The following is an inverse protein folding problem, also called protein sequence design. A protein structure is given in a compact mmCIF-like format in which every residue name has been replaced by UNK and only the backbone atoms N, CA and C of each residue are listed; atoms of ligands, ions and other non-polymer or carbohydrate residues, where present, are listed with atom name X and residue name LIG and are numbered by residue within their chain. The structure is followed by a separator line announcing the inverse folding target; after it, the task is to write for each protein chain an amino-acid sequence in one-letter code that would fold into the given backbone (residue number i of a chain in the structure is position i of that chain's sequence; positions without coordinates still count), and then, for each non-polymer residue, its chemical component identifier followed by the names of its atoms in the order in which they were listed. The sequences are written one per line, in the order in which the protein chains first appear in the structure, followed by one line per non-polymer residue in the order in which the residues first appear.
data_IF_979802858201
#
_entry.id   IF_979802858201
#
_cell.length_a   1.000
_cell.length_b   1.000
_cell.length_c   1.000
_cell.angle_alpha   90.00
_cell.angle_beta   90.00
_cell.angle_gamma   90.00
#
_symmetry.space_group_name_H-M   'P 1'
#
loop_
_entity.id
_entity.type
_entity.pdbx_description
1 polymer ?
#
# COMPACT_ATOMS: atom_id res chain seq x y z
N UNK A 1 -41.69 15.08 -5.31
CA UNK A 1 -40.80 14.13 -4.67
C UNK A 1 -39.47 13.89 -5.13
N UNK A 2 -39.26 14.40 -6.32
CA UNK A 2 -37.66 13.92 -7.05
C UNK A 2 -36.83 14.68 -7.20
N UNK A 3 -37.20 15.90 -7.01
CA UNK A 3 -36.22 17.37 -6.95
C UNK A 3 -34.89 17.24 -5.65
N UNK A 4 -35.19 16.65 -4.48
CA UNK A 4 -34.40 16.83 -3.70
C UNK A 4 -33.37 15.56 -3.43
N UNK A 5 -33.56 14.62 -3.95
CA UNK A 5 -33.16 13.34 -4.08
C UNK A 5 -31.46 13.93 -5.10
N UNK A 6 -31.74 14.51 -5.94
CA UNK A 6 -30.96 15.12 -7.20
C UNK A 6 -29.59 16.18 -6.62
N UNK A 7 -30.34 16.97 -5.66
CA UNK A 7 -29.06 17.71 -4.63
C UNK A 7 -28.68 17.03 -3.86
N UNK A 8 -29.11 16.05 -2.89
CA UNK A 8 -28.30 15.43 -2.08
C UNK A 8 -26.92 14.89 -2.90
N UNK A 9 -27.23 14.25 -3.90
CA UNK A 9 -26.15 13.16 -5.13
C UNK A 9 -25.21 14.46 -5.46
N UNK A 10 -25.41 15.95 -5.81
CA UNK A 10 -24.32 16.54 -5.76
C UNK A 10 -23.77 17.22 -4.95
N UNK A 11 -24.33 17.06 -3.47
CA UNK A 11 -23.39 17.58 -2.24
C UNK A 11 -22.63 16.60 -2.15
N UNK A 12 -22.68 15.44 -2.28
CA UNK A 12 -21.39 13.93 -2.02
C UNK A 12 -20.74 13.79 -2.56
N UNK A 13 -20.88 14.47 -4.08
CA UNK A 13 -20.13 14.94 -5.31
C UNK A 13 -18.85 15.71 -4.94
N UNK A 14 -19.45 17.09 -4.53
CA UNK A 14 -18.05 18.14 -3.86
C UNK A 14 -17.23 18.26 -2.77
N UNK A 15 -17.84 16.90 -1.52
CA UNK A 15 -17.21 16.67 -0.33
C UNK A 15 -15.87 15.79 -0.58
N UNK A 16 -15.57 15.43 -1.80
CA UNK A 16 -14.43 14.69 -1.97
C UNK A 16 -13.46 15.56 -2.39
N UNK A 17 -13.31 17.19 -2.81
CA UNK A 17 -12.48 17.70 -3.37
C UNK A 17 -11.46 18.42 -2.85
N UNK A 18 -11.40 17.87 -1.27
CA UNK A 18 -10.37 18.82 -0.61
C UNK A 18 -9.47 17.71 0.47
N UNK A 19 -9.35 16.67 0.33
CA UNK A 19 -8.15 15.48 0.45
C UNK A 19 -7.40 15.93 -0.89
N UNK A 20 -5.97 15.60 -0.34
CA UNK A 20 -4.51 15.77 -1.55
C UNK A 20 -5.32 14.12 -1.78
N UNK A 21 -5.38 14.04 -3.26
CA UNK A 21 -5.44 12.55 -3.54
C UNK A 21 -4.35 11.63 -3.05
N UNK A 22 -4.78 10.61 -2.87
CA UNK A 22 -4.31 9.31 -2.34
C UNK A 22 -3.07 8.40 -3.67
N UNK A 23 -1.79 8.18 -3.52
CA UNK A 23 -1.13 7.81 -4.52
C UNK A 23 -1.61 5.98 -4.39
N UNK A 24 -1.18 5.06 -4.92
CA UNK A 24 -1.52 3.68 -5.33
C UNK A 24 -2.58 3.16 -4.37
N UNK A 25 -4.12 3.57 -4.99
CA UNK A 25 -4.88 3.35 -4.22
C UNK A 25 -5.13 1.88 -3.99
N UNK A 26 -5.69 1.43 -2.83
CA UNK A 26 -5.45 -0.02 -2.50
C UNK A 26 -6.92 -0.04 -1.56
N UNK A 27 -7.97 -0.63 -1.69
CA UNK A 27 -9.35 -0.49 -0.87
C UNK A 27 -9.99 -1.59 -1.51
N UNK A 28 -10.27 -2.30 0.19
CA UNK A 28 -11.52 -3.42 -0.08
C UNK A 28 -12.90 -3.17 0.22
N UNK A 29 -14.22 -3.07 -0.93
CA UNK A 29 -15.21 -2.54 -0.42
C UNK A 29 -16.19 -3.48 0.28
N UNK A 30 -16.08 -5.05 0.46
CA UNK A 30 -16.46 -6.36 0.93
C UNK A 30 -15.57 -7.25 2.24
N UNK A 31 -16.52 -7.53 2.52
CA UNK A 31 -16.38 -8.06 4.13
C UNK A 31 -15.62 -9.77 3.66
N UNK A 32 -15.91 -10.15 2.11
CA UNK A 32 -15.44 -11.36 1.71
C UNK A 32 -14.41 -11.92 1.13
N UNK A 33 -13.74 -10.29 0.63
CA UNK A 33 -12.35 -10.57 0.06
C UNK A 33 -10.89 -10.14 1.62
N UNK A 34 -10.31 -10.86 1.39
CA UNK A 34 -9.32 -11.16 2.40
C UNK A 34 -7.93 -11.44 1.67
N UNK A 35 -7.04 -11.01 2.43
CA UNK A 35 -5.83 -11.00 2.02
C UNK A 35 -5.07 -10.45 0.61
N UNK A 36 -6.01 -9.41 0.60
CA UNK A 36 -5.54 -8.48 -0.95
C UNK A 36 -4.24 -8.16 -1.08
N UNK A 37 -3.77 -8.58 -2.01
CA UNK A 37 -2.58 -8.33 -2.25
C UNK A 37 -1.36 -7.68 -3.88
N UNK A 38 -0.99 -7.10 -3.75
CA UNK A 38 -0.52 -6.04 -5.46
C UNK A 38 0.78 -6.59 -5.07
N UNK A 39 1.43 -7.34 -5.72
CA UNK A 39 2.92 -7.54 -5.83
C UNK A 39 3.64 -7.20 -6.99
N UNK A 40 5.36 -7.43 -6.84
CA UNK A 40 6.35 -7.64 -8.04
C UNK A 40 6.88 -8.65 -7.81
N UNK A 41 6.82 -9.64 -9.16
CA UNK A 41 7.51 -10.78 -8.65
C UNK A 41 8.61 -10.94 -9.75
N UNK A 42 9.93 -11.48 -9.27
CA UNK A 42 11.00 -11.53 -10.28
C UNK A 42 11.02 -13.00 -10.00
N UNK A 43 11.50 -13.21 -11.42
CA UNK A 43 12.18 -14.59 -11.13
C UNK A 43 11.20 -16.11 -10.84
N UNK A 44 10.08 -15.84 -10.06
CA UNK A 44 8.56 -16.81 -9.78
C UNK A 44 8.83 -16.10 -8.30
N UNK A 45 9.44 -15.47 -7.33
CA UNK A 45 9.55 -14.49 -5.72
C UNK A 45 8.78 -13.58 -6.04
N UNK A 46 8.72 -13.29 -5.22
CA UNK A 46 8.04 -11.83 -3.99
C UNK A 46 9.01 -11.17 -4.21
N UNK A 47 8.76 -9.73 -4.36
CA UNK A 47 10.21 -8.75 -3.79
C UNK A 47 9.32 -7.79 -3.09
N UNK A 48 10.16 -7.47 -1.59
CA UNK A 48 9.70 -7.05 -0.95
C UNK A 48 9.98 -5.22 -1.23
N UNK A 49 9.01 -4.70 -1.10
CA UNK A 49 8.56 -2.99 -2.16
C UNK A 49 7.47 -2.44 -1.64
N UNK A 50 8.24 -0.98 -1.34
CA UNK A 50 6.73 -0.41 -0.74
C UNK A 50 5.70 -0.05 -1.03
N UNK A 51 5.73 -0.29 -2.78
CA UNK A 51 4.94 0.01 -3.92
C UNK A 51 5.09 -1.42 -4.82
N UNK A 52 3.98 -1.37 -5.58
CA UNK A 52 4.28 -2.84 -6.64
C UNK A 52 4.90 -1.92 -8.00
N UNK A 53 6.26 -1.65 -8.19
CA UNK A 53 6.64 -0.58 -8.78
C UNK A 53 8.07 -1.91 -10.06
N UNK A 54 7.26 -2.19 -11.08
CA UNK A 54 7.61 -3.05 -12.23
C UNK A 54 8.31 -2.71 -13.34
N UNK A 55 9.57 -3.32 -14.14
CA UNK A 55 10.04 -2.41 -15.39
C UNK A 55 9.22 -2.68 -15.97
N UNK A 56 8.70 -2.09 -17.33
CA UNK A 56 8.27 -1.80 -18.44
C UNK A 56 9.09 -3.23 -19.04
N UNK A 57 8.31 -4.02 -19.59
CA UNK A 57 8.55 -4.84 -20.89
C UNK A 57 10.14 -5.82 -20.24
N UNK A 58 10.20 -5.71 -18.77
CA UNK A 58 11.33 -6.72 -18.43
C UNK A 58 10.77 -8.15 -18.29
N UNK A 59 11.17 -8.93 -19.24
CA UNK A 59 11.08 -10.42 -19.07
C UNK A 59 11.09 -11.02 -17.91
N UNK A 60 11.36 -10.70 -16.56
CA UNK A 60 11.46 -11.78 -15.32
C UNK A 60 10.47 -10.96 -14.49
N UNK A 61 10.21 -9.78 -14.57
CA UNK A 61 9.26 -9.29 -13.43
C UNK A 61 7.74 -9.43 -14.31
N UNK A 62 7.03 -9.44 -13.17
CA UNK A 62 5.27 -9.68 -13.01
C UNK A 62 4.63 -9.01 -11.76
N UNK A 63 3.72 -8.23 -12.38
CA UNK A 63 2.54 -7.75 -11.32
C UNK A 63 1.40 -9.14 -10.86
N UNK A 64 1.91 -9.17 -9.75
CA UNK A 64 0.86 -10.41 -9.17
C UNK A 64 -0.53 -9.83 -8.31
N UNK A 65 -1.30 -9.65 -8.66
CA UNK A 65 -2.61 -9.69 -7.99
C UNK A 65 -3.15 -11.03 -7.40
N UNK A 66 -3.11 -10.76 -6.11
CA UNK A 66 -3.65 -12.18 -5.18
C UNK A 66 -4.55 -11.21 -3.69
N UNK A 67 -5.46 -12.33 -4.19
CA UNK A 67 -7.37 -12.42 -2.88
C UNK A 67 -7.72 -13.38 -2.57
N UNK A 68 -8.11 -13.61 -1.35
CA UNK A 68 -8.42 -14.53 -1.12
C UNK A 68 -10.49 -13.96 -0.70
N UNK A 69 -11.10 -15.38 -1.12
CA UNK A 69 -12.47 -15.23 -0.98
C UNK A 69 -13.03 -16.20 0.46
N UNK A 70 -13.79 -15.48 1.41
CA UNK A 70 -14.30 -16.48 2.05
C UNK A 70 -14.88 -17.11 1.97
N UNK A 71 -15.41 -18.02 1.06
CA UNK A 71 -16.50 -18.53 0.33
C UNK A 71 -15.87 -19.80 -0.28
N UNK A 72 -15.94 -20.82 -0.04
CA UNK A 72 -15.55 -22.53 -0.46
C UNK A 72 -15.80 -22.25 -1.98
N UNK A 73 -16.94 -21.61 -2.70
CA UNK A 73 -17.27 -21.82 -3.79
C UNK A 73 -16.54 -21.00 -4.81
N UNK A 74 -16.25 -22.00 -5.86
CA UNK A 74 -15.59 -20.86 -6.83
C UNK A 74 -16.41 -19.55 -7.38
N UNK A 75 -16.11 -18.43 -7.81
CA UNK A 75 -16.84 -17.40 -8.53
C UNK A 75 -16.18 -17.07 -9.69
N UNK A 76 -16.63 -16.63 -10.67
CA UNK A 76 -16.03 -15.73 -11.64
C UNK A 76 -15.99 -14.45 -11.26
N UNK A 77 -14.62 -13.98 -11.35
CA UNK A 77 -14.20 -12.51 -11.00
C UNK A 77 -14.21 -12.31 -12.19
N UNK A 78 -14.41 -10.84 -12.75
CA UNK A 78 -14.16 -9.60 -13.33
C UNK A 78 -13.29 -8.64 -12.93
N UNK A 79 -12.47 -8.26 -14.07
CA UNK A 79 -11.47 -7.74 -13.86
C UNK A 79 -11.38 -6.14 -15.06
N UNK A 80 -10.74 -4.79 -14.52
CA UNK A 80 -10.92 -3.76 -15.23
C UNK A 80 -9.79 -2.69 -14.98
N UNK A 81 -8.40 -3.26 -16.18
CA UNK A 81 -7.80 -2.23 -15.90
C UNK A 81 -7.38 -0.76 -16.62
N UNK A 82 -6.94 -0.34 -15.53
CA UNK A 82 -7.21 1.24 -16.31
C UNK A 82 -5.41 2.12 -15.91
N UNK A 83 -5.19 2.72 -16.99
CA UNK A 83 -4.01 3.77 -17.26
C UNK A 83 -4.55 5.01 -16.17
N UNK A 84 -3.58 5.46 -15.24
CA UNK A 84 -3.91 6.82 -14.57
C UNK A 84 -2.62 7.58 -15.18
N UNK A 85 -2.99 9.03 -14.95
CA UNK A 85 -1.91 9.93 -15.15
C UNK A 85 -1.10 10.19 -13.45
N UNK A 86 -0.18 10.95 -13.36
CA UNK A 86 0.35 10.83 -11.98
C UNK A 86 -0.24 10.84 -10.82
N UNK A 87 -1.35 11.81 -11.13
CA UNK A 87 -1.90 12.40 -10.06
C UNK A 87 -3.74 10.98 -9.65
N UNK A 88 -3.17 9.57 -9.90
CA UNK A 88 -4.00 8.38 -10.13
C UNK A 88 -5.42 8.82 -10.27
N UNK A 89 -5.79 9.66 -11.27
CA UNK A 89 -6.61 9.49 -11.99
C UNK A 89 -6.84 8.92 -12.98
N UNK A 90 -7.98 8.57 -13.88
CA UNK A 90 -8.12 7.85 -14.84
C UNK A 90 -7.84 8.56 -15.92
N UNK A 91 -7.08 7.93 -16.71
CA UNK A 91 -6.38 8.97 -18.45
C UNK A 91 -7.86 8.24 -19.54
N UNK A 92 -8.40 8.64 -19.96
CA UNK A 92 -9.17 8.95 -20.72
C UNK A 92 -9.12 8.84 -22.19
N UNK A 93 -7.84 9.87 -22.28
CA UNK A 93 -7.01 9.82 -23.44
C UNK A 93 -6.90 8.85 -24.30
N UNK A 94 -6.52 8.03 -23.88
CA UNK A 94 -5.51 6.89 -24.48
C UNK A 94 -6.48 5.29 -23.99
N UNK A 95 -7.05 4.63 -25.03
CA UNK A 95 -7.63 3.42 -24.93
C UNK A 95 -7.20 2.58 -25.14
N UNK A 96 -7.80 1.32 -23.96
CA UNK A 96 -7.67 0.21 -23.56
C UNK A 96 -6.12 -0.36 -24.46
N UNK A 97 -6.67 -0.87 -25.85
CA UNK A 97 -6.03 -1.16 -26.81
C UNK A 97 -4.24 -0.74 -27.13
N UNK A 98 -4.40 0.57 -26.82
CA UNK A 98 -3.00 1.01 -26.62
C UNK A 98 -1.97 0.85 -25.62
N UNK A 99 -2.67 0.30 -24.31
CA UNK A 99 -1.89 0.54 -22.93
C UNK A 99 -1.75 -1.24 -23.03
N UNK A 100 -2.33 -2.21 -22.98
CA UNK A 100 -2.34 -3.48 -22.54
C UNK A 100 -2.47 -4.68 -24.20
N UNK A 101 -1.91 -5.60 -23.96
CA UNK A 101 -2.03 -6.55 -24.79
C UNK A 101 -2.47 -7.76 -24.33
N UNK A 102 -3.19 -8.93 -24.85
CA UNK A 102 -3.69 -9.94 -24.56
C UNK A 102 -5.30 -9.59 -23.47
N UNK A 103 -5.69 -8.63 -23.83
CA UNK A 103 -6.86 -8.23 -23.28
C UNK A 103 -7.87 -8.18 -24.52
N UNK A 104 -9.05 -8.79 -24.25
CA UNK A 104 -10.46 -8.27 -25.12
C UNK A 104 -11.65 -8.32 -24.34
N UNK A 105 -11.95 -7.44 -24.82
CA UNK A 105 -13.19 -6.56 -23.89
C UNK A 105 -12.81 -5.51 -23.00
N UNK A 106 -14.09 -5.20 -22.19
CA UNK A 106 -14.06 -3.91 -21.46
C UNK A 106 -13.51 -4.34 -20.24
N UNK A 107 -13.69 -5.75 -19.88
CA UNK A 107 -13.72 -6.43 -18.59
C UNK A 107 -12.99 -7.71 -19.15
N UNK A 108 -11.72 -8.59 -18.27
CA UNK A 108 -10.96 -9.47 -18.12
C UNK A 108 -12.13 -10.55 -17.22
N UNK A 109 -11.88 -11.53 -17.56
CA UNK A 109 -13.02 -12.55 -16.93
C UNK A 109 -12.22 -13.71 -16.38
N UNK A 110 -11.84 -14.38 -15.13
CA UNK A 110 -11.22 -15.43 -14.82
C UNK A 110 -12.30 -16.45 -13.59
N UNK A 111 -12.03 -17.41 -14.06
CA UNK A 111 -12.90 -18.36 -12.63
C UNK A 111 -12.10 -19.47 -12.24
N UNK A 112 -10.32 -19.22 -12.64
CA UNK A 112 -9.32 -19.97 -12.23
C UNK A 112 -9.44 -19.99 -10.67
N UNK A 113 -9.47 -20.81 -9.54
CA UNK A 113 -8.98 -20.48 -8.15
C UNK A 113 -8.50 -21.81 -7.78
N UNK A 114 -7.96 -21.59 -6.21
CA UNK A 114 -6.98 -22.82 -6.18
C UNK A 114 -8.14 -22.49 -4.23
N UNK A 115 -8.27 -23.84 -3.87
CA UNK A 115 -9.58 -24.10 -2.64
C UNK A 115 -8.20 -24.12 -1.45
N UNK A 116 -8.89 -23.56 -0.69
CA UNK A 116 -7.56 -23.72 0.63
C UNK A 116 -7.39 -25.47 1.04
N UNK A 117 -6.11 -25.81 1.90
CA UNK A 117 -6.32 -27.34 1.98
C UNK A 117 -5.66 -26.84 3.85
N UNK A 118 -6.19 -27.52 4.15
CA UNK A 118 -5.89 -28.51 5.75
C UNK A 118 -5.63 -27.25 6.60
N UNK A 119 -7.20 -25.71 6.27
CA UNK A 119 -7.10 -24.44 6.78
C UNK A 119 -8.45 -25.21 7.64
N UNK A 120 -8.95 -23.90 9.02
CA UNK A 120 -10.17 -24.02 9.41
C UNK A 120 -10.97 -23.26 9.48
N UNK A 121 -10.56 -22.54 8.43
CA UNK A 121 -11.44 -21.51 7.94
C UNK A 121 -11.20 -21.84 6.37
N UNK A 122 -12.31 -22.11 5.81
CA UNK A 122 -12.28 -22.33 4.09
C UNK A 122 -12.10 -21.20 2.89
N UNK A 123 -11.15 -21.03 2.49
CA UNK A 123 -11.14 -19.80 1.30
C UNK A 123 -10.63 -20.41 -0.01
N UNK A 124 -11.23 -19.49 -0.93
CA UNK A 124 -10.48 -19.89 -2.12
C UNK A 124 -9.04 -18.54 -2.84
N UNK A 125 -8.25 -18.91 -3.06
CA UNK A 125 -6.92 -18.62 -3.40
C UNK A 125 -7.24 -17.72 -5.02
N UNK A 126 -7.08 -16.62 -5.28
CA UNK A 126 -7.43 -15.76 -6.95
C UNK A 126 -6.02 -15.36 -6.99
N UNK A 127 -5.68 -15.44 -8.24
CA UNK A 127 -4.05 -14.52 -8.57
C UNK A 127 -4.48 -14.29 -10.29
N UNK A 128 -4.19 -13.34 -10.51
CA UNK A 128 -3.96 -12.47 -11.55
C UNK A 128 -2.63 -11.93 -12.13
N UNK A 129 -2.11 -12.93 -12.89
CA UNK A 129 -0.33 -12.17 -13.21
C UNK A 129 -0.83 -11.46 -14.77
N UNK A 130 0.55 -10.15 -14.66
CA UNK A 130 0.40 -8.77 -15.53
C UNK A 130 1.94 -8.80 -15.91
N UNK A 131 2.39 -8.52 -17.08
CA UNK A 131 3.69 -8.61 -17.47
C UNK A 131 4.47 -9.78 -17.65
N UNK A 132 6.07 -9.67 -17.65
CA UNK A 132 6.59 -10.97 -17.76
C UNK A 132 6.41 -12.17 -18.43
N UNK A 133 5.89 -13.13 -18.46
CA UNK A 133 5.57 -14.29 -19.33
C UNK A 133 4.48 -14.65 -19.01
N UNK A 134 3.41 -13.55 -18.13
CA UNK A 134 1.98 -13.45 -18.22
C UNK A 134 1.33 -12.94 -19.57
N UNK A 135 -0.26 -13.91 -20.22
CA UNK A 135 -0.61 -13.79 -21.37
C UNK A 135 -1.05 -11.67 -21.21
N UNK A 136 -0.95 -11.53 -20.25
CA UNK A 136 -1.48 -10.15 -20.18
C UNK A 136 -0.22 -9.29 -20.27
N UNK A 137 -0.12 -8.73 -21.40
CA UNK A 137 1.45 -7.53 -21.33
C UNK A 137 1.14 -5.73 -21.23
N UNK A 138 1.15 -5.29 -20.04
CA UNK A 138 1.08 -3.79 -20.18
C UNK A 138 2.12 -3.30 -21.10
N UNK A 139 1.69 -2.09 -21.84
CA UNK A 139 2.69 -1.82 -23.28
C UNK A 139 2.93 -0.20 -22.72
N UNK A 140 2.64 0.46 -22.01
CA UNK A 140 3.00 1.47 -21.36
C UNK A 140 3.64 1.85 -20.18
N UNK A 141 4.28 2.63 -20.11
CA UNK A 141 4.70 2.67 -18.54
C UNK A 141 3.70 4.22 -17.88
N UNK A 142 3.70 4.32 -16.30
CA UNK A 142 3.18 4.74 -15.74
C UNK A 142 2.05 4.24 -14.64
N UNK A 143 1.06 5.04 -14.24
CA UNK A 143 0.26 4.54 -13.17
C UNK A 143 -1.17 3.06 -13.55
N UNK A 144 -0.95 2.37 -13.07
CA UNK A 144 -2.36 1.79 -13.03
C UNK A 144 -3.12 1.20 -12.27
N UNK A 145 -4.37 1.63 -12.53
CA UNK A 145 -5.59 1.03 -11.26
C UNK A 145 -6.67 -0.19 -11.97
N UNK A 146 -6.41 -1.13 -11.17
CA UNK A 146 -7.69 -2.28 -11.46
C UNK A 146 -8.46 -2.49 -10.49
N UNK A 147 -9.62 -2.94 -10.80
CA UNK A 147 -10.93 -2.79 -10.07
C UNK A 147 -11.30 -4.50 -10.60
N UNK A 148 -11.02 -4.75 -9.11
CA UNK A 148 -12.49 -6.15 -9.67
C UNK A 148 -13.75 -6.28 -8.91
N UNK A 149 -14.73 -7.27 -9.69
CA UNK A 149 -15.59 -7.44 -9.32
C UNK A 149 -16.39 -9.08 -9.15
N UNK A 150 -17.12 -10.05 -8.28
CA UNK A 150 -17.92 -10.52 -8.52
C UNK A 150 -19.69 -10.28 -8.57
N UNK A 151 -20.42 -10.07 -9.69
CA UNK A 151 -21.68 -10.49 -9.70
C UNK A 151 -22.61 -11.38 -9.13
N UNK A 152 -21.93 -12.59 -9.15
CA UNK A 152 -22.75 -13.47 -8.42
C UNK A 152 -22.66 -13.14 -6.58
N UNK A 153 -21.79 -12.44 -5.96
CA UNK A 153 -21.88 -11.96 -4.61
C UNK A 153 -21.94 -10.00 -4.41
N UNK A 154 -21.89 -9.57 -5.44
CA UNK A 154 -22.64 -8.11 -5.19
C UNK A 154 -22.51 -7.28 -6.36
N UNK A 155 -23.47 -6.03 -6.49
CA UNK A 155 -23.17 -4.90 -7.61
C UNK A 155 -21.42 -4.58 -7.53
N UNK A 156 -21.74 -4.15 -6.32
CA UNK A 156 -20.53 -3.23 -6.35
C UNK A 156 -19.19 -3.79 -6.34
N UNK A 157 -18.13 -3.28 -6.30
CA UNK A 157 -16.51 -3.39 -6.81
C UNK A 157 -16.23 -4.62 -5.37
N UNK A 158 -15.18 -5.75 -5.82
CA UNK A 158 -14.93 -6.20 -4.37
C UNK A 158 -13.41 -5.80 -3.72
N UNK A 159 -12.84 -5.20 -4.85
CA UNK A 159 -11.64 -4.25 -4.57
C UNK A 159 -11.44 -3.22 -5.23
N UNK A 160 -10.72 -2.63 -5.04
CA UNK A 160 -9.44 -1.77 -6.14
C UNK A 160 -8.28 -1.46 -5.97
N UNK A 161 -6.94 -2.54 -6.88
CA UNK A 161 -5.42 -2.02 -6.38
C UNK A 161 -4.69 -1.20 -7.33
N UNK A 162 -3.65 -1.18 -7.11
CA UNK A 162 -2.79 -0.44 -7.90
C UNK A 162 -1.61 -0.69 -8.23
N UNK A 163 -1.05 -0.63 -9.40
CA UNK A 163 0.49 -0.58 -9.28
C UNK A 163 1.13 0.37 -10.58
N UNK A 164 2.58 0.74 -10.57
CA UNK A 164 3.01 1.32 -11.78
C UNK A 164 4.25 0.67 -12.42
N UNK A 165 4.01 1.15 -13.79
CA UNK A 165 5.78 0.18 -14.73
C UNK A 165 6.09 1.44 -15.14
N UNK A 166 7.25 1.56 -14.92
CA UNK A 166 8.99 2.48 -15.10
C UNK A 166 9.52 1.98 -16.83
N UNK A 167 9.91 3.22 -17.04
CA UNK A 167 10.85 2.75 -18.00
C UNK A 167 12.48 3.47 -17.61
N UNK A 168 13.66 3.09 -17.89
CA UNK A 168 15.02 3.21 -16.42
C UNK A 168 15.22 4.82 -17.71
N UNK A 169 14.59 5.75 -18.57
CA UNK A 169 15.17 6.80 -18.86
C UNK A 169 15.55 8.32 -18.34
N UNK A 170 16.10 7.82 -16.61
CA UNK A 170 16.66 8.89 -16.56
C UNK A 170 17.08 8.30 -15.14
N UNK A 171 17.76 8.68 -13.71
CA UNK A 171 18.61 8.37 -12.77
C UNK A 171 18.60 9.22 -11.75
N UNK A 172 17.77 8.34 -10.81
CA UNK A 172 17.63 9.17 -9.36
C UNK A 172 18.74 8.58 -8.22
N UNK A 173 19.68 9.84 -7.76
CA UNK A 173 19.90 9.73 -6.66
C UNK A 173 19.34 9.76 -5.61
N UNK A 174 19.41 9.74 -4.08
CA UNK A 174 18.99 10.01 -3.41
C UNK A 174 19.38 9.58 -1.59
N UNK A 175 19.16 10.46 -1.00
CA UNK A 175 19.92 10.37 0.75
C UNK A 175 18.98 10.87 1.18
N UNK A 176 18.99 10.33 2.62
CA UNK A 176 18.62 11.16 4.00
C UNK A 176 18.96 11.80 4.56
N UNK A 177 18.89 13.08 4.92
CA UNK A 177 19.64 13.72 5.95
C UNK A 177 18.70 14.27 6.94
N UNK A 178 19.74 14.31 8.11
CA UNK A 178 18.72 14.97 10.00
C UNK A 178 18.66 16.23 9.59
N UNK A 179 19.58 17.32 8.66
CA UNK A 179 18.95 18.81 8.96
C UNK A 179 17.80 19.01 8.23
N UNK A 180 16.68 19.52 8.80
CA UNK A 180 15.52 20.01 8.14
C UNK A 180 15.29 21.45 7.60
N UNK A 181 14.63 22.00 6.94
CA UNK A 181 14.19 23.10 7.27
C UNK A 181 13.10 23.41 8.58
N UNK A 182 13.05 22.59 8.77
CA UNK A 182 11.48 22.94 10.24
C UNK A 182 12.19 23.28 11.43
N UNK A 183 13.60 22.73 11.13
CA UNK A 183 14.89 23.30 12.74
C UNK A 183 14.47 22.01 13.53
N UNK A 184 13.76 21.28 13.58
CA UNK A 184 13.44 20.09 14.46
C UNK A 184 13.90 18.95 14.36
N UNK A 185 15.25 19.14 14.24
CA UNK A 185 16.37 17.94 13.41
C UNK A 185 16.28 16.77 14.26
N UNK A 186 15.16 16.15 15.73
CA UNK A 186 15.30 15.07 16.14
C UNK A 186 13.78 13.97 15.60
N UNK A 187 12.98 15.09 14.73
CA UNK A 187 11.71 13.83 14.58
C UNK A 187 11.01 13.97 12.65
N UNK A 188 12.28 14.96 11.91
CA UNK A 188 11.99 14.41 10.85
C UNK A 188 12.92 14.24 9.73
N UNK A 189 12.77 13.54 8.97
CA UNK A 189 13.81 13.44 8.06
C UNK A 189 13.74 14.17 6.38
N UNK A 190 14.58 14.64 6.02
CA UNK A 190 14.78 15.42 4.69
C UNK A 190 15.46 14.35 3.93
N UNK A 191 14.67 14.56 2.32
CA UNK A 191 15.47 13.89 1.30
C UNK A 191 16.40 14.75 0.35
N UNK A 192 17.24 14.52 -0.39
CA UNK A 192 17.77 15.02 -1.19
C UNK A 192 17.75 14.77 -2.32
N UNK A 193 17.35 15.43 -3.46
CA UNK A 193 17.74 14.11 -4.54
C UNK A 193 18.57 14.80 -5.80
N UNK A 194 18.74 14.50 -6.53
CA UNK A 194 19.56 14.48 -7.57
C UNK A 194 18.67 13.20 -8.82
N UNK A 195 18.13 14.44 -9.62
CA UNK A 195 17.85 14.02 -10.94
C UNK A 195 18.87 14.21 -11.81
N UNK A 196 18.74 12.84 -12.99
CA UNK A 196 20.25 13.28 -14.33
C UNK A 196 19.42 12.57 -15.03
N UNK A 197 19.07 13.10 -16.30
CA UNK A 197 18.27 12.48 -17.50
C UNK A 197 19.17 13.32 -19.22
N UNK A 198 19.03 12.37 -19.90
CA UNK A 198 19.01 13.34 -21.09
C UNK A 198 18.61 14.64 -21.49
N UNK A 199 19.34 15.66 -21.75
CA UNK A 199 18.62 17.09 -21.95
C UNK A 199 17.42 17.08 -23.04
N UNK A 200 17.05 15.95 -24.14
CA UNK A 200 16.55 15.49 -24.85
C UNK A 200 15.30 15.42 -24.82
N UNK A 201 15.17 14.32 -24.03
CA UNK A 201 13.80 13.84 -22.52
C UNK A 201 12.72 15.09 -22.10
N UNK A 202 13.47 15.71 -21.86
CA UNK A 202 12.62 17.02 -21.25
C UNK A 202 13.49 18.32 -21.37
N UNK A 203 13.01 19.16 -22.55
CA UNK A 203 14.08 20.72 -22.74
C UNK A 203 13.28 21.43 -21.96
N UNK A 204 12.19 21.26 -21.34
CA UNK A 204 11.56 22.22 -20.50
C UNK A 204 11.43 21.44 -19.00
N UNK A 205 12.10 21.14 -18.35
CA UNK A 205 12.15 20.43 -17.07
C UNK A 205 11.05 20.60 -15.96
N UNK A 206 11.08 22.01 -15.98
CA UNK A 206 10.04 22.86 -14.65
C UNK A 206 8.75 22.98 -14.72
N UNK A 207 8.44 22.44 -16.38
CA UNK A 207 6.73 22.08 -16.47
C UNK A 207 7.00 20.55 -17.25
N UNK A 208 7.42 19.90 -17.61
CA UNK A 208 7.50 18.36 -17.77
C UNK A 208 7.94 17.62 -16.92
N UNK A 209 8.33 18.20 -16.52
CA UNK A 209 9.03 16.84 -14.90
C UNK A 209 8.50 16.82 -13.75
N UNK A 210 7.44 16.27 -13.28
CA UNK A 210 6.70 16.18 -12.16
C UNK A 210 7.41 14.98 -10.98
N UNK A 211 8.02 14.77 -9.79
CA UNK A 211 8.74 14.14 -8.78
C UNK A 211 7.96 13.84 -7.95
N UNK A 212 7.43 13.12 -7.57
CA UNK A 212 6.47 12.72 -6.19
C UNK A 212 7.29 11.76 -5.76
N UNK A 213 7.62 11.70 -4.49
CA UNK A 213 8.69 11.30 -3.17
C UNK A 213 6.94 10.30 -2.47
N UNK A 214 7.58 9.08 -1.69
CA UNK A 214 6.06 8.41 -0.44
C UNK A 214 7.28 8.14 0.49
N UNK A 215 6.89 7.62 1.60
CA UNK A 215 7.33 6.88 2.69
C UNK A 215 6.60 5.91 2.90
N UNK A 216 7.18 4.86 3.25
CA UNK A 216 7.17 3.53 3.74
C UNK A 216 5.91 3.09 2.86
N UNK A 217 5.77 2.90 1.90
CA UNK A 217 4.09 2.44 0.94
C UNK A 217 2.88 2.97 1.26
N UNK A 218 3.09 4.03 2.25
CA UNK A 218 1.96 4.78 2.53
C UNK A 218 1.18 5.12 1.41
N UNK A 219 -0.39 5.55 1.57
CA UNK A 219 -1.01 6.26 0.27
C UNK A 219 -1.15 7.59 0.31
N UNK A 220 -1.01 8.00 1.37
CA UNK A 220 -1.22 9.26 1.89
C UNK A 220 0.51 9.91 2.68
N UNK A 221 1.57 9.31 2.61
CA UNK A 221 2.40 10.14 3.21
C UNK A 221 3.54 10.09 1.98
N UNK A 222 3.16 11.46 1.38
CA UNK A 222 4.09 11.57 -0.24
C UNK A 222 3.92 12.97 -0.17
N UNK A 223 5.05 13.41 -0.49
CA UNK A 223 5.19 14.52 -1.09
C UNK A 223 5.30 14.92 -2.68
N UNK A 224 4.99 16.29 -3.25
CA UNK A 224 5.15 16.59 -5.32
C UNK A 224 6.14 17.51 -4.80
N UNK A 225 7.55 17.51 -5.54
CA UNK A 225 8.64 18.45 -5.77
C UNK A 225 8.36 18.91 -6.76
N UNK A 226 8.00 20.31 -6.96
CA UNK A 226 7.44 21.21 -8.37
C UNK A 226 8.91 22.03 -8.55
N UNK A 227 9.71 22.34 -7.69
CA UNK A 227 11.14 23.68 -8.27
C UNK A 227 12.43 22.73 -7.40
N UNK A 228 12.87 22.45 -8.42
CA UNK A 228 14.60 22.26 -7.95
C UNK A 228 15.19 23.41 -7.08
N UNK A 229 15.88 22.72 -6.36
CA UNK A 229 17.21 24.22 -5.73
C UNK A 229 18.30 24.45 -6.69
N UNK A 230 18.39 23.64 -7.87
CA UNK A 230 19.49 24.03 -8.50
C UNK A 230 18.96 23.25 -9.75
N UNK A 231 19.13 24.01 -11.30
CA UNK A 231 18.65 23.85 -12.26
C UNK A 231 20.26 23.65 -13.23
N UNK A 232 20.29 22.61 -13.85
CA UNK A 232 21.75 22.37 -15.19
C UNK A 232 21.04 21.67 -15.92
N UNK A 233 21.51 21.85 -17.50
CA UNK A 233 21.05 21.05 -18.55
C UNK A 233 21.18 19.49 -18.31
N UNK A 234 20.11 18.68 -18.34
CA UNK A 234 20.02 17.48 -17.74
C UNK A 234 20.32 17.09 -16.35
N UNK A 235 20.14 17.99 -15.42
CA UNK A 235 20.11 17.33 -13.75
C UNK A 235 19.51 18.49 -13.18
N UNK A 236 18.60 17.76 -12.05
CA UNK A 236 17.27 18.88 -11.30
C UNK A 236 18.20 18.59 -9.53
N UNK A 237 18.49 18.92 -9.34
CA UNK A 237 18.65 19.26 -7.53
C UNK A 237 17.88 19.57 -6.64
N UNK A 238 17.66 19.13 -5.40
CA UNK A 238 16.47 19.38 -4.18
C UNK A 238 17.21 18.72 -3.38
N UNK A 239 18.04 20.05 -2.39
CA UNK A 239 18.68 19.63 -1.40
C UNK A 239 18.07 21.12 -0.38
N UNK A 240 17.85 20.72 0.99
CA UNK A 240 17.02 21.35 1.81
C UNK A 240 16.10 22.19 1.37
N UNK A 241 14.99 21.61 0.54
CA UNK A 241 13.71 21.30 0.24
C UNK A 241 12.54 21.49 0.59
N UNK A 242 11.75 22.20 1.20
CA UNK A 242 10.56 22.03 2.23
C UNK A 242 9.45 20.70 2.33
N UNK A 243 9.28 20.44 0.78
CA UNK A 243 8.76 19.70 0.24
C UNK A 243 9.14 18.19 -0.27
N UNK A 244 10.70 18.37 0.32
CA UNK A 244 10.88 16.68 0.86
C UNK A 244 11.68 16.45 1.91
N UNK A 245 10.29 17.21 3.01
CA UNK A 245 10.67 16.29 4.59
C UNK A 245 9.55 15.96 4.91
N UNK A 246 9.91 14.64 5.67
CA UNK A 246 8.67 13.76 6.40
C UNK A 246 8.74 13.47 7.80
N UNK A 247 7.57 13.25 8.50
CA UNK A 247 7.93 13.21 9.89
C UNK A 247 8.79 11.70 9.97
N UNK A 248 9.28 11.05 10.76
CA UNK A 248 10.72 10.46 10.73
C UNK A 248 9.72 8.85 11.59
N UNK A 249 8.69 9.42 12.15
CA UNK A 249 8.10 8.18 12.70
C UNK A 249 8.80 6.94 13.81
N UNK A 250 8.44 5.70 13.84
CA UNK A 250 9.07 4.71 14.87
C UNK A 250 9.40 3.75 13.39
N UNK A 251 10.32 2.67 13.72
CA UNK A 251 10.59 1.24 13.66
C UNK A 251 9.12 0.69 14.10
N UNK A 252 8.95 -0.29 12.91
CA UNK A 252 7.23 -1.11 13.23
C UNK A 252 7.09 -1.94 14.11
N UNK A 253 5.90 -2.20 14.90
CA UNK A 253 6.24 -3.42 15.72
C UNK A 253 5.18 -4.88 14.65
N UNK A 254 5.69 -5.92 15.31
CA UNK A 254 5.51 -6.79 14.66
C UNK A 254 4.97 -7.74 15.52
N UNK A 255 4.28 -9.04 14.83
CA UNK A 255 3.84 -10.36 15.08
C UNK A 255 3.69 -11.47 14.41
N UNK A 256 3.95 -13.06 14.44
CA UNK A 256 4.14 -13.76 13.62
C UNK A 256 3.28 -14.99 14.40
N UNK A 257 2.31 -15.67 13.49
CA UNK A 257 2.12 -16.72 13.67
C UNK A 257 1.88 -18.02 12.55
N UNK A 258 2.11 -18.52 13.04
CA UNK A 258 2.77 -20.06 12.07
C UNK A 258 2.18 -21.57 11.94
N UNK A 259 1.48 -21.25 13.45
CA UNK A 259 0.42 -22.62 13.53
C UNK A 259 -0.46 -21.92 14.72
N UNK A 260 -1.32 -22.95 14.65
CA UNK A 260 -2.97 -22.51 15.55
C UNK A 260 -2.00 -23.36 16.83
N UNK A 261 -0.93 -24.13 17.44
CA UNK A 261 -0.56 -24.61 18.44
C UNK A 261 0.62 -23.97 18.83
N UNK A 262 1.29 -23.40 18.45
CA UNK A 262 2.41 -22.52 19.20
C UNK A 262 2.09 -21.22 18.59
N UNK A 263 2.52 -20.10 20.08
CA UNK A 263 2.42 -18.99 20.33
C UNK A 263 3.52 -18.30 19.79
N UNK A 264 3.57 -17.74 18.71
CA UNK A 264 5.28 -17.78 17.85
C UNK A 264 5.07 -15.46 18.81
N UNK A 265 6.30 -15.39 18.13
CA UNK A 265 6.60 -13.75 18.07
C UNK A 265 5.05 -12.51 18.56
N UNK A 266 5.19 -12.32 19.51
CA UNK A 266 4.36 -11.49 19.85
C UNK A 266 2.94 -11.56 19.96
N UNK A 267 2.79 -13.40 20.11
CA UNK A 267 1.03 -13.83 20.53
C UNK A 267 1.69 -13.63 22.09
N UNK A 268 0.89 -13.40 23.12
CA UNK A 268 0.59 -13.92 24.28
C UNK A 268 -0.50 -14.88 24.67
N UNK A 269 -0.93 -15.46 23.75
CA UNK A 269 -1.96 -16.22 24.09
C UNK A 269 -2.94 -16.77 22.59
N UNK A 270 -3.06 -18.21 22.16
CA UNK A 270 -3.48 -18.80 21.27
C UNK A 270 -4.74 -19.94 21.59
N UNK A 271 -5.74 -19.55 21.32
CA UNK A 271 -6.80 -20.57 21.43
C UNK A 271 -7.30 -20.95 20.07
N UNK A 272 -6.79 -22.46 20.00
CA UNK A 272 -6.82 -23.52 18.79
C UNK A 272 -8.17 -24.00 19.12
N UNK A 273 -9.33 -23.99 20.24
CA UNK A 273 -10.79 -24.44 20.19
C UNK A 273 -11.67 -23.99 19.34
N UNK A 274 -10.99 -22.39 19.18
CA UNK A 274 -12.71 -22.02 18.39
C UNK A 274 -12.15 -21.69 16.90
N UNK A 275 -13.16 -21.72 16.02
CA UNK A 275 -13.02 -21.79 14.39
C UNK A 275 -13.81 -20.32 13.73
N UNK A 276 -12.72 -19.29 13.30
CA UNK A 276 -11.00 -19.45 13.46
C UNK A 276 -10.88 -19.41 14.76
N UNK A 277 -8.96 -20.10 14.74
CA UNK A 277 -8.73 -19.69 15.71
C UNK A 277 -8.13 -18.43 16.10
N UNK A 278 -8.14 -18.23 17.80
CA UNK A 278 -8.22 -17.03 18.18
C UNK A 278 -6.87 -16.51 18.85
N UNK A 279 -6.27 -15.41 18.36
CA UNK A 279 -4.74 -14.88 18.52
C UNK A 279 -5.01 -13.73 19.53
N UNK A 280 -4.19 -13.64 20.82
CA UNK A 280 -4.41 -12.10 21.48
C UNK A 280 -2.63 -11.96 21.71
N UNK A 281 -2.80 -10.49 21.19
CA UNK A 281 -1.19 -10.08 21.31
C UNK A 281 -0.60 -9.51 22.38
N UNK A 282 0.74 -9.51 23.22
CA UNK A 282 0.47 -8.64 23.97
C UNK A 282 0.37 -7.29 24.35
N UNK A 283 -0.39 -6.66 25.53
CA UNK A 283 -0.60 -5.62 25.27
C UNK A 283 0.62 -4.14 24.81
N UNK A 284 0.12 -3.67 24.05
CA UNK A 284 1.32 -2.28 23.13
C UNK A 284 1.16 -1.30 24.20
N UNK A 285 1.96 -0.42 24.38
CA UNK A 285 1.76 1.12 25.00
C UNK A 285 2.72 1.66 24.06
N UNK A 286 2.28 3.26 24.41
CA UNK A 286 2.77 4.59 23.56
C UNK A 286 4.19 4.46 23.62
N UNK A 287 5.29 4.33 22.69
CA UNK A 287 6.89 4.80 22.92
C UNK A 287 7.19 5.85 23.79
N UNK A 288 8.03 5.25 24.59
CA UNK A 288 8.24 6.28 25.47
C UNK A 288 9.99 6.50 25.42
N UNK A 289 10.74 7.34 25.32
CA UNK A 289 12.37 7.59 25.77
C UNK A 289 13.09 7.43 24.72
N UNK A 290 14.15 7.03 24.74
CA UNK A 290 14.62 7.07 23.60
C UNK A 290 15.07 6.01 22.34
N UNK A 291 15.30 6.36 21.34
CA UNK A 291 15.01 5.62 19.82
C UNK A 291 16.09 4.33 20.90
N UNK A 292 15.35 2.83 20.08
CA UNK A 292 15.86 1.91 20.04
C UNK A 292 15.56 1.15 18.62
N UNK A 293 16.48 0.78 18.24
CA UNK A 293 16.73 0.33 16.33
C UNK A 293 16.26 -1.53 16.74
N UNK A 294 15.30 -1.36 15.53
CA UNK A 294 14.23 -2.59 15.88
C UNK A 294 14.96 -2.95 14.45
N UNK A 295 15.17 -4.30 13.93
CA UNK A 295 14.87 -4.82 12.66
C UNK A 295 13.67 -5.39 12.25
N UNK A 296 13.13 -4.23 11.63
CA UNK A 296 11.57 -4.29 11.25
C UNK A 296 11.44 -4.70 9.42
N UNK A 297 10.24 -4.65 9.06
CA UNK A 297 10.03 -5.10 7.68
C UNK A 297 9.29 -3.42 6.99
N UNK A 298 9.43 -3.10 7.61
CA UNK A 298 8.72 -0.89 6.84
C UNK A 298 7.66 -1.69 7.06
N UNK A 299 6.75 -2.42 7.48
CA UNK A 299 5.01 -2.42 7.78
C UNK A 299 4.76 -3.74 6.51
N UNK A 300 5.49 -4.37 6.20
CA UNK A 300 5.61 -5.26 5.52
C UNK A 300 4.87 -6.68 5.91
N UNK A 301 3.72 -7.25 5.22
CA UNK A 301 3.50 -8.53 5.20
C UNK A 301 4.08 -9.76 4.91
N UNK A 302 4.14 -11.08 5.17
CA UNK A 302 4.90 -12.47 4.20
C UNK A 302 3.61 -13.17 4.89
N UNK A 303 2.60 -13.95 4.16
CA UNK A 303 2.33 -15.49 4.10
C UNK A 303 3.11 -16.33 4.28
N UNK A 304 2.88 -17.38 5.76
CA UNK A 304 3.78 -18.51 5.65
C UNK A 304 3.35 -19.66 6.70
N UNK A 305 3.72 -20.58 6.52
CA UNK A 305 3.63 -21.33 7.69
C UNK A 305 4.48 -22.30 8.31
N UNK A 306 4.20 -22.90 9.33
CA UNK A 306 5.89 -23.58 9.82
C UNK A 306 6.23 -24.75 8.89
N UNK A 307 6.02 -25.42 8.07
CA UNK A 307 5.84 -26.42 7.29
C UNK A 307 6.31 -25.55 5.45
N UNK A 308 7.29 -24.77 5.92
CA UNK A 308 7.63 -23.89 4.88
C UNK A 308 7.41 -24.49 3.18
N UNK A 309 6.65 -24.29 2.70
CA UNK A 309 6.82 -24.56 0.86
C UNK A 309 6.17 -23.25 0.72
N UNK A 310 7.07 -22.48 -0.25
CA UNK A 310 6.53 -20.92 -0.57
C UNK A 310 5.77 -21.21 -1.71
N UNK A 311 5.59 -22.45 -2.49
CA UNK A 311 4.41 -23.25 -3.07
C UNK A 311 2.85 -23.19 -2.69
N UNK A 312 2.65 -23.14 -1.55
CA UNK A 312 1.39 -23.74 -1.30
C UNK A 312 1.26 -22.87 0.21
N UNK A 313 1.87 -21.67 0.80
CA UNK A 313 1.50 -20.76 1.55
C UNK A 313 0.49 -20.34 1.30
N UNK A 314 0.37 -19.50 -0.06
CA UNK A 314 -1.23 -18.85 0.05
C UNK A 314 -2.81 -19.59 -0.26
N UNK A 315 -2.11 -20.80 -0.26
CA UNK A 315 -3.67 -22.29 0.14
C UNK A 315 -3.61 -23.26 1.16
N UNK A 316 -2.19 -22.91 2.12
CA UNK A 316 -2.47 -24.04 3.31
C UNK A 316 -2.17 -23.14 5.07
N UNK A 317 -2.32 -21.53 4.23
CA UNK A 317 -2.03 -20.96 5.58
C UNK A 317 -3.05 -20.48 6.44
N UNK A 318 -3.47 -20.94 7.28
CA UNK A 318 -4.92 -20.80 8.16
C UNK A 318 -5.24 -19.43 8.45
N UNK A 319 -6.44 -18.67 8.94
CA UNK A 319 -6.71 -17.37 8.95
C UNK A 319 -6.97 -17.44 11.01
N UNK A 320 -6.87 -16.57 11.17
CA UNK A 320 -6.77 -15.64 12.51
C UNK A 320 -7.39 -15.17 13.15
N UNK A 321 -8.51 -14.62 13.57
CA UNK A 321 -9.11 -14.10 14.91
C UNK A 321 -7.53 -12.98 15.20
N UNK A 322 -7.33 -12.30 15.57
CA UNK A 322 -5.83 -11.65 15.94
C UNK A 322 -6.71 -10.14 16.44
N UNK A 323 -6.74 -10.10 17.91
CA UNK A 323 -6.59 -8.78 18.74
C UNK A 323 -5.71 -8.35 19.14
N UNK A 324 -5.57 -7.38 18.51
CA UNK A 324 -4.46 -6.09 19.50
C UNK A 324 -5.31 -5.46 20.23
N UNK A 325 -4.13 -5.41 21.42
CA UNK A 325 -4.92 -4.42 22.45
C UNK A 325 -3.64 -3.18 22.98
N UNK A 326 -3.97 -2.16 23.04
CA UNK A 326 -3.03 -0.91 23.26
C UNK A 326 -3.51 -0.06 24.46
N UNK A 327 -2.69 -0.16 25.65
CA UNK A 327 -3.20 0.39 26.82
C UNK A 327 -2.56 1.92 26.19
N UNK A 328 -3.78 3.09 26.80
CA UNK A 328 -3.64 4.50 26.86
C UNK A 328 -3.59 5.06 28.51
N UNK A 329 -2.61 5.71 28.68
CA UNK A 329 -2.82 6.59 29.76
C UNK A 329 -3.66 7.60 30.11
N UNK A 330 -3.63 8.27 28.72
CA UNK A 330 -5.05 9.24 28.74
C UNK A 330 -4.95 9.25 27.22
N UNK A 331 -6.69 8.59 26.94
CA UNK A 331 -6.74 8.73 25.61
C UNK A 331 -7.53 10.25 24.72
N UNK A 332 -7.74 11.22 25.67
CA UNK A 332 -7.87 12.82 24.75
C UNK A 332 -6.55 13.04 24.12
N UNK A 333 -5.02 12.71 24.60
CA UNK A 333 -4.11 12.71 24.41
C UNK A 333 -3.38 12.33 22.96
N UNK A 334 -4.19 11.07 22.90
CA UNK A 334 -3.67 10.40 21.70
C UNK A 334 -4.82 10.69 20.26
N UNK A 335 -6.20 10.65 20.74
CA UNK A 335 -6.84 10.81 19.55
C UNK A 335 -7.32 9.51 19.47
N UNK A 336 -7.94 8.60 18.30
CA UNK A 336 -8.36 7.84 18.11
C UNK A 336 -7.61 6.46 17.05
N UNK A 337 -6.82 5.99 17.88
CA UNK A 337 -6.14 4.67 17.46
C UNK A 337 -6.64 4.11 16.53
N UNK A 338 -6.05 4.05 15.22
CA UNK A 338 -6.08 2.66 14.16
C UNK A 338 -4.84 1.81 13.70
N UNK A 339 -4.63 0.58 13.34
CA UNK A 339 -3.67 0.09 12.40
C UNK A 339 -3.22 -0.09 11.27
N UNK A 340 -2.19 0.65 10.72
CA UNK A 340 -1.87 0.66 9.94
C UNK A 340 -0.20 -0.42 9.51
N UNK A 341 -0.13 -0.38 8.28
CA UNK A 341 0.45 -1.44 7.79
C UNK A 341 -0.06 -2.63 6.04
N UNK A 342 0.88 -2.89 5.07
CA UNK A 342 0.67 -3.84 4.23
C UNK A 342 -0.55 -4.77 4.23
N UNK A 343 -1.51 -5.30 5.55
CA UNK A 343 -2.16 -6.35 5.80
C UNK A 343 -3.68 -5.45 6.23
N UNK A 344 -3.16 -4.31 6.14
CA UNK A 344 -4.77 -3.80 6.91
C UNK A 344 -5.02 -2.39 5.63
N UNK A 345 -4.02 -1.85 4.95
CA UNK A 345 -4.36 -0.36 4.39
C UNK A 345 -5.18 -0.28 3.32
N UNK A 346 -5.62 -1.62 3.24
CA UNK A 346 -6.44 -1.81 1.92
C UNK A 346 -8.14 -2.02 2.67
N UNK A 347 -8.21 -1.94 4.12
CA UNK A 347 -8.99 -2.14 4.93
C UNK A 347 -10.34 -0.49 4.73
N UNK A 348 -11.33 -0.71 4.98
CA UNK A 348 -12.06 0.73 5.40
C UNK A 348 -11.49 1.17 7.19
N UNK A 349 -11.51 2.33 7.00
CA UNK A 349 -10.91 2.83 8.38
C UNK A 349 -11.51 2.40 9.76
N UNK A 350 -12.61 2.33 9.81
CA UNK A 350 -13.59 1.73 10.53
C UNK A 350 -13.55 0.59 11.01
N UNK A 351 -13.09 -0.67 10.34
CA UNK A 351 -12.79 -2.09 10.16
C UNK A 351 -11.37 -1.54 11.04
N UNK A 352 -10.28 -1.02 10.61
CA UNK A 352 -8.82 -0.84 11.40
C UNK A 352 -8.64 0.28 12.55
N UNK A 353 -9.83 0.65 13.47
CA UNK A 353 -10.46 1.87 14.23
C UNK A 353 -9.90 1.01 15.77
N UNK A 354 -9.29 1.41 16.60
CA UNK A 354 -9.31 0.66 17.63
C UNK A 354 -10.49 0.96 19.21
N UNK A 355 -11.23 0.36 19.69
CA UNK A 355 -12.21 0.93 20.29
C UNK A 355 -11.82 0.43 21.92
N UNK A 356 -12.08 1.46 22.76
CA UNK A 356 -12.16 1.16 24.46
C UNK A 356 -12.88 0.42 24.76
N UNK A 357 -12.31 -0.69 25.31
CA UNK A 357 -12.99 -1.69 26.13
C UNK A 357 -13.08 -1.03 27.11
N UNK A 358 -14.19 -0.94 27.87
CA UNK A 358 -14.42 -0.22 29.65
C UNK A 358 -13.99 -1.53 30.73
N UNK A 359 -13.97 -2.83 30.17
CA UNK A 359 -13.94 -3.81 31.26
C UNK A 359 -12.47 -3.99 30.71
N UNK A 360 -11.77 -4.21 29.69
CA UNK A 360 -10.63 -4.33 30.38
C UNK A 360 -9.41 -3.39 30.04
N UNK A 361 -9.98 -2.04 29.89
CA UNK A 361 -9.24 -1.00 29.92
C UNK A 361 -8.44 -0.63 28.69
N UNK A 362 -8.27 -1.44 27.74
CA UNK A 362 -7.70 -1.33 26.57
C UNK A 362 -8.29 -0.41 25.56
N UNK A 363 -7.53 0.14 24.82
CA UNK A 363 -8.30 0.09 23.33
C UNK A 363 -7.95 -1.21 22.21
N UNK A 364 -8.95 -1.77 21.83
CA UNK A 364 -9.11 -3.43 21.29
C UNK A 364 -9.78 -3.12 20.04
N UNK A 365 -9.27 -3.98 19.09
CA UNK A 365 -9.39 -4.46 17.89
C UNK A 365 -8.97 -5.96 17.46
N UNK A 366 -10.22 -6.62 16.52
CA UNK A 366 -10.12 -8.12 16.07
C UNK A 366 -10.56 -7.84 15.03
N UNK A 367 -9.69 -8.46 14.20
CA UNK A 367 -9.26 -8.83 13.12
C UNK A 367 -9.22 -10.01 12.19
N UNK A 368 -10.08 -10.80 11.36
CA UNK A 368 -9.48 -11.99 10.49
C UNK A 368 -8.20 -11.72 9.64
N UNK A 369 -7.12 -12.51 10.67
CA UNK A 369 -5.93 -12.38 9.32
C UNK A 369 -5.37 -13.91 9.26
N UNK A 370 -4.78 -13.55 8.15
CA UNK A 370 -4.06 -15.00 7.33
C UNK A 370 -2.67 -14.99 8.09
N UNK A 371 -2.18 -16.86 8.48
CA UNK A 371 -1.37 -16.37 9.03
C UNK A 371 0.09 -16.29 8.30
N UNK A 372 1.64 -15.77 9.30
CA UNK A 372 2.76 -15.83 9.01
C UNK A 372 2.97 -14.30 9.57
N UNK A 373 4.38 -14.02 9.11
CA UNK A 373 4.60 -12.56 9.32
C UNK A 373 3.98 -11.55 9.48
N UNK A 374 3.81 -10.22 10.24
CA UNK A 374 2.80 -9.26 10.06
C UNK A 374 3.34 -8.02 10.96
N UNK A 375 3.98 -6.90 10.15
CA UNK A 375 4.09 -5.58 10.74
C UNK A 375 3.39 -4.72 10.78
N UNK A 376 3.28 -4.09 11.56
CA UNK A 376 2.03 -3.01 11.95
C UNK A 376 2.29 -2.17 12.63
N UNK A 377 1.97 -0.61 12.93
CA UNK A 377 1.79 0.29 13.73
C UNK A 377 0.63 0.96 14.31
N UNK A 378 0.58 1.83 14.85
CA UNK A 378 -0.59 2.48 15.25
C UNK A 378 -0.58 4.28 14.87
N UNK A 379 -1.69 4.21 14.29
CA UNK A 379 -1.78 5.80 13.93
C UNK A 379 -3.08 6.50 14.76
N UNK A 380 -3.12 8.00 14.92
CA UNK A 380 -4.16 8.09 14.75
C UNK A 380 -4.99 9.02 13.73
N UNK A 381 -6.15 9.62 13.99
CA UNK A 381 -7.07 10.30 12.81
C UNK A 381 -6.71 11.69 13.36
N UNK A 382 -6.94 12.97 12.40
CA UNK A 382 -7.40 12.83 11.28
C UNK A 382 -5.89 12.13 10.18
N UNK A 383 -6.11 11.19 9.36
CA UNK A 383 -5.43 11.08 8.49
C UNK A 383 -3.55 11.48 8.38
N UNK A 384 -2.48 10.42 8.51
CA UNK A 384 -1.44 10.97 8.19
C UNK A 384 -0.68 11.53 6.96
N UNK A 385 -0.63 13.18 7.51
CA UNK A 385 0.33 14.05 6.61
C UNK A 385 1.69 13.90 6.22
N UNK A 386 2.37 13.80 5.43
CA UNK A 386 3.74 13.86 5.04
C UNK A 386 4.66 14.20 6.59
N UNK A 387 3.93 15.68 7.42
CA UNK A 387 4.61 16.05 8.36
C UNK A 387 4.13 15.91 9.46
N UNK A 388 2.46 14.77 9.35
CA UNK A 388 2.02 14.70 10.47
C UNK A 388 3.23 13.78 12.23
N UNK A 389 2.88 13.79 12.82
CA UNK A 389 4.03 13.31 14.20
C UNK A 389 2.87 12.42 14.31
N UNK A 390 3.25 11.59 15.16
CA UNK A 390 3.06 10.07 15.85
C UNK A 390 3.15 10.25 17.26
N UNK A 391 1.95 10.30 17.87
CA UNK A 391 1.93 10.07 19.24
C UNK A 391 2.26 9.03 19.92
N UNK A 392 1.67 8.18 19.29
CA UNK A 392 1.64 6.87 19.97
C UNK A 392 3.39 5.94 19.87
N UNK A 393 3.49 6.44 18.32
CA UNK A 393 4.72 5.45 18.23
C UNK A 393 6.09 6.37 18.25
N UNK A 394 5.96 7.49 18.32
CA UNK A 394 7.03 8.60 18.57
C UNK A 394 7.62 9.48 17.39
N UNK A 395 8.93 9.75 17.10
CA UNK A 395 9.17 9.97 16.18
C UNK A 395 10.53 10.11 16.35
N UNK A 396 11.68 9.37 15.19
CA UNK A 396 12.89 9.43 15.66
C UNK A 396 13.47 9.39 14.42
N UNK A 397 14.59 10.52 13.91
CA UNK A 397 15.32 10.86 12.94
C UNK A 397 15.78 9.80 12.25
N UNK A 398 16.47 8.57 13.58
CA UNK A 398 17.46 7.38 13.46
C UNK A 398 16.66 6.14 12.74
N UNK A 399 15.02 6.80 12.55
CA UNK A 399 14.00 5.58 12.01
C UNK A 399 14.63 4.98 10.24
N UNK A 400 14.83 3.25 10.37
CA UNK A 400 14.94 3.46 8.99
C UNK A 400 13.64 3.51 7.92
N UNK A 401 14.01 4.27 7.31
CA UNK A 401 12.83 4.43 6.17
C UNK A 401 12.87 4.14 5.33
N UNK A 402 11.74 3.92 4.54
CA UNK A 402 11.83 3.45 2.97
C UNK A 402 10.94 4.28 2.17
N UNK A 403 12.04 4.93 1.00
CA UNK A 403 11.40 6.15 0.45
C UNK A 403 11.55 5.69 -1.06
N UNK A 404 10.60 6.18 -1.78
CA UNK A 404 10.23 5.61 -3.15
C UNK A 404 10.00 7.05 -4.12
N UNK A 405 10.92 7.56 -4.73
CA UNK A 405 11.00 8.27 -5.66
C UNK A 405 10.37 8.29 -7.07
N UNK A 406 9.49 8.45 -7.55
CA UNK A 406 8.86 8.43 -8.96
C UNK A 406 8.92 9.76 -9.60
N UNK A 407 9.31 9.86 -10.78
CA UNK A 407 9.84 10.61 -11.72
C UNK A 407 8.87 9.99 -13.13
N UNK A 408 7.62 11.27 -13.36
CA UNK A 408 7.02 11.38 -14.50
C UNK A 408 7.30 12.70 -15.37
N UNK A 409 7.67 12.18 -16.85
CA UNK A 409 7.63 13.07 -17.63
C UNK A 409 6.37 13.30 -18.41
N UNK A 410 6.00 14.86 -18.46
CA UNK A 410 4.80 14.99 -19.37
C UNK A 410 5.31 16.19 -20.30
N UNK A 411 4.94 15.32 -21.38
CA UNK A 411 4.79 16.17 -22.49
C UNK A 411 3.65 16.33 -23.40
N UNK A 412 3.78 17.77 -24.17
CA UNK A 412 2.51 17.83 -24.89
C UNK A 412 2.05 17.32 -25.76
N UNK A 413 2.92 16.13 -26.54
CA UNK A 413 2.75 15.28 -27.55
C UNK A 413 2.33 13.96 -26.76
N UNK A 414 2.31 13.63 -25.76
CA UNK A 414 2.04 12.73 -24.87
C UNK A 414 0.39 12.60 -24.87
N UNK A 415 -0.26 11.92 -24.66
CA UNK A 415 -1.67 11.44 -24.64
C UNK A 415 -1.74 10.90 -22.73
N UNK A 416 -0.35 10.85 -22.31
CA UNK A 416 -0.55 10.26 -20.89
C UNK A 416 0.76 10.74 -20.45
N UNK A 417 1.21 10.55 -18.80
CA UNK A 417 2.18 10.74 -18.15
C UNK A 417 3.47 9.33 -18.19
N UNK A 418 4.27 9.62 -18.35
CA UNK A 418 5.07 8.45 -18.59
C UNK A 418 5.73 8.46 -17.28
N UNK A 419 6.33 7.19 -16.78
CA UNK A 419 7.18 6.70 -15.71
C UNK A 419 8.45 6.67 -15.82
N UNK A 420 9.28 7.60 -15.75
CA UNK A 420 10.92 7.53 -16.18
C UNK A 420 12.10 7.29 -15.16
N UNK A 421 11.62 7.70 -14.21
CA UNK A 421 12.70 7.10 -13.25
C UNK A 421 12.04 6.17 -12.06
N UNK A 422 12.58 5.20 -11.40
CA UNK A 422 12.08 5.42 -10.27
C UNK A 422 13.28 5.04 -9.09
N UNK A 423 13.36 5.46 -7.64
CA UNK A 423 14.38 4.92 -6.75
C UNK A 423 13.68 4.68 -5.18
#
# INVERSE_FOLDING_TARGET
MNKLWTLCCLLLALASSLSGGEIFPHHIYTTEVQTLQCQVWRAGEPVAMPYPLARLASGDEEIVVSFDLADPVPHRIYYQLELCDADWQVNERVPLSEYLDGWTGARWQTDESTPSEATSVAYRHYELRLGGVAVLQPLLSGNYRLTAWCEELQEEPLFVTSFALYEPLAEVAQQVVPTTPQGNYSRYQQLELELTYPPSLAPDPLTEILIVVGQNGSSTRYQRLTRPTSLAPGRLTFRGHDGATFAAGNEWRAFEILSPYEANMGVEHLNSQETPPEAYLYPDRPTSGSYITLSDANGYRKVRQTDYDPYYDETMTDYYLVTWRLALDDPLRYGTPLIEGAAFDALPREQRTLRCNRETGYFELTLLVKGGYVSYRYSTAPSPAPLATNAIEGDYYQTENQYTTLVYLTSPMLRYQRLVAVK
#
